data_IF_476705812302
#
_entry.id   IF_476705812302
#
_cell.length_a   1.000
_cell.length_b   1.000
_cell.length_c   1.000
_cell.angle_alpha   90.00
_cell.angle_beta   90.00
_cell.angle_gamma   90.00
#
_symmetry.space_group_name_H-M   'P 1'
#
loop_
_entity.id
_entity.type
_entity.pdbx_description
1 polymer ?
#
# COMPACT_ATOMS: atom_id res chain seq x y z
N UNK A 1 -6.70 -15.28 -27.01
CA UNK A 1 -7.68 -15.36 -25.95
C UNK A 1 -6.44 -15.06 -24.86
N UNK A 2 -6.12 -13.97 -23.95
CA UNK A 2 -5.52 -13.69 -22.74
C UNK A 2 -6.46 -13.72 -21.55
N UNK A 3 -5.94 -14.42 -20.61
CA UNK A 3 -6.49 -14.46 -19.21
C UNK A 3 -6.29 -13.89 -18.71
N UNK A 4 -7.64 -12.92 -17.88
CA UNK A 4 -8.10 -11.60 -17.31
C UNK A 4 -7.06 -12.36 -16.06
N UNK A 5 -6.37 -11.85 -15.53
CA UNK A 5 -5.67 -11.51 -14.04
C UNK A 5 -6.60 -11.20 -13.33
N UNK A 6 -6.98 -12.27 -12.31
CA UNK A 6 -7.69 -12.03 -10.87
C UNK A 6 -8.98 -12.94 -10.27
N UNK A 7 -9.55 -13.61 -10.97
CA UNK A 7 -10.58 -14.85 -10.61
C UNK A 7 -9.89 -15.57 -9.86
N UNK A 8 -9.09 -15.29 -9.09
CA UNK A 8 -8.88 -17.01 -8.44
C UNK A 8 -7.29 -16.51 -7.49
N UNK A 9 -7.06 -15.52 -7.25
CA UNK A 9 -5.93 -15.25 -5.90
C UNK A 9 -7.10 -15.31 -4.76
N UNK A 10 -6.16 -15.77 -3.64
CA UNK A 10 -6.96 -15.74 -2.56
C UNK A 10 -7.09 -14.29 -2.29
N UNK A 11 -8.30 -13.82 -1.79
CA UNK A 11 -8.58 -12.52 -1.28
C UNK A 11 -7.20 -12.31 0.21
N UNK A 12 -6.54 -11.13 0.14
CA UNK A 12 -5.88 -10.71 0.70
C UNK A 12 -6.59 -10.39 2.10
N UNK A 13 -6.29 -11.05 3.43
CA UNK A 13 -6.42 -10.42 4.34
C UNK A 13 -6.23 -9.10 5.20
N UNK A 14 -7.01 -7.89 5.42
CA UNK A 14 -6.84 -7.17 5.32
C UNK A 14 -7.19 -6.75 6.97
N UNK A 15 -6.43 -6.67 7.95
CA UNK A 15 -6.93 -6.57 9.23
C UNK A 15 -7.54 -5.12 9.35
N UNK A 16 -9.06 -5.15 9.98
CA UNK A 16 -9.47 -3.60 9.92
C UNK A 16 -9.62 -3.39 11.75
N UNK A 17 -8.95 -2.23 12.38
CA UNK A 17 -8.78 -1.94 13.88
C UNK A 17 -10.73 -1.78 14.11
N UNK A 18 -11.11 -2.36 15.06
CA UNK A 18 -12.54 -2.42 15.83
C UNK A 18 -12.51 -1.07 16.23
N UNK A 19 -13.59 -0.57 15.66
CA UNK A 19 -14.54 0.78 16.08
C UNK A 19 -14.81 1.40 14.99
N UNK A 20 -15.38 2.83 15.43
CA UNK A 20 -15.81 3.54 14.54
C UNK A 20 -14.57 4.88 14.36
N UNK A 21 -14.24 4.82 13.33
CA UNK A 21 -13.53 5.42 12.39
C UNK A 21 -13.68 7.06 13.02
N UNK A 22 -12.95 7.69 13.43
CA UNK A 22 -12.76 9.40 13.85
C UNK A 22 -13.26 9.64 12.56
N UNK A 23 -14.29 10.54 12.64
CA UNK A 23 -14.44 11.57 11.31
C UNK A 23 -14.48 13.23 11.56
N UNK A 24 -13.74 13.58 11.41
CA UNK A 24 -13.37 15.32 11.48
C UNK A 24 -13.90 16.09 10.27
N UNK A 25 -14.08 15.39 9.33
CA UNK A 25 -14.93 16.77 8.12
C UNK A 25 -16.12 15.93 7.38
N UNK A 26 -16.71 16.62 6.85
CA UNK A 26 -17.93 16.05 6.34
C UNK A 26 -17.78 15.65 5.51
N UNK A 27 -16.61 15.25 4.19
CA UNK A 27 -16.74 14.42 3.07
C UNK A 27 -15.38 13.55 3.94
N UNK A 28 -15.73 12.19 4.21
CA UNK A 28 -14.65 11.11 4.67
C UNK A 28 -13.67 10.84 3.28
N UNK A 29 -13.59 11.34 2.38
CA UNK A 29 -12.73 11.59 0.89
C UNK A 29 -11.90 12.51 1.66
N UNK A 30 -11.98 13.31 2.18
CA UNK A 30 -11.05 14.22 2.87
C UNK A 30 -10.07 13.59 4.43
N UNK A 31 -10.84 13.03 5.19
CA UNK A 31 -10.32 12.36 6.20
C UNK A 31 -9.64 11.43 5.70
N UNK A 32 -9.73 10.87 4.62
CA UNK A 32 -8.41 9.65 4.30
C UNK A 32 -7.51 10.18 3.48
N UNK A 33 -7.38 11.22 2.75
CA UNK A 33 -6.46 11.52 2.28
C UNK A 33 -5.57 12.33 3.06
N UNK A 34 -5.95 13.14 4.21
CA UNK A 34 -5.50 13.72 5.04
C UNK A 34 -4.40 12.31 5.72
N UNK A 35 -5.22 10.98 5.67
CA UNK A 35 -4.59 10.73 6.95
C UNK A 35 -3.32 9.46 5.87
N UNK A 36 -3.58 8.95 4.67
CA UNK A 36 -2.76 8.83 3.56
C UNK A 36 -1.33 9.86 3.53
N UNK A 37 -1.70 11.66 3.57
CA UNK A 37 -0.60 12.10 4.12
C UNK A 37 0.45 12.03 4.83
N UNK A 38 -0.43 11.75 5.98
CA UNK A 38 0.44 11.92 7.11
C UNK A 38 1.04 10.80 7.08
N UNK A 39 0.69 9.28 6.83
CA UNK A 39 1.68 8.57 6.79
C UNK A 39 2.52 8.29 6.20
N UNK A 40 2.21 9.06 4.85
CA UNK A 40 3.16 9.16 3.70
C UNK A 40 4.41 9.54 4.30
N UNK A 41 4.13 11.09 4.83
CA UNK A 41 4.72 12.24 5.34
C UNK A 41 5.92 11.64 6.73
N UNK A 42 5.13 10.73 7.54
CA UNK A 42 5.94 10.19 8.65
C UNK A 42 7.21 9.33 8.05
N UNK A 43 6.72 8.32 6.71
CA UNK A 43 7.72 7.61 6.27
C UNK A 43 8.53 8.52 5.85
N UNK A 44 8.36 9.44 5.19
CA UNK A 44 9.68 10.25 3.99
C UNK A 44 10.45 11.28 5.44
N UNK A 45 10.02 11.59 6.31
CA UNK A 45 10.72 11.71 7.98
C UNK A 45 11.73 10.93 7.92
N UNK A 46 11.04 9.58 8.44
CA UNK A 46 12.14 8.34 8.68
C UNK A 46 13.44 7.81 7.72
N UNK A 47 12.80 7.86 7.26
CA UNK A 47 13.46 7.62 5.99
C UNK A 47 14.57 8.41 5.16
N UNK A 48 14.36 9.52 5.63
CA UNK A 48 15.22 11.09 5.13
C UNK A 48 16.37 11.15 6.53
N UNK A 49 16.16 10.75 8.20
CA UNK A 49 16.67 10.73 9.19
C UNK A 49 18.25 9.15 8.74
N UNK A 50 17.16 7.94 8.73
CA UNK A 50 17.67 6.81 8.18
C UNK A 50 19.16 7.26 6.61
N UNK A 51 18.78 7.85 6.21
CA UNK A 51 19.84 8.00 4.99
C UNK A 51 20.46 8.71 5.20
N UNK A 52 20.92 10.10 6.11
CA UNK A 52 21.30 11.08 6.59
C UNK A 52 22.08 10.23 7.58
N UNK A 53 21.76 9.50 8.46
CA UNK A 53 22.82 8.75 9.50
C UNK A 53 23.57 7.49 8.66
N UNK A 54 23.13 6.96 7.37
CA UNK A 54 23.84 6.32 6.82
C UNK A 54 24.75 6.75 6.07
N UNK A 55 24.97 8.18 5.24
CA UNK A 55 25.83 9.02 4.78
C UNK A 55 27.07 9.26 5.94
N UNK A 56 26.17 9.81 7.11
CA UNK A 56 27.12 10.61 8.46
C UNK A 56 28.03 9.25 8.37
N UNK A 57 27.35 7.95 9.05
CA UNK A 57 28.55 6.96 9.18
C UNK A 57 29.40 6.34 7.66
N UNK A 58 29.02 6.75 6.94
CA UNK A 58 30.06 6.00 5.50
C UNK A 58 31.30 6.93 5.60
N UNK A 59 31.05 8.58 5.75
CA UNK A 59 32.12 9.84 5.46
C UNK A 59 32.83 9.54 6.88
N UNK A 60 32.25 9.38 7.97
CA UNK A 60 33.38 9.05 9.30
C UNK A 60 34.00 7.44 9.27
N UNK A 61 33.74 6.43 8.50
CA UNK A 61 34.53 5.34 7.92
C UNK A 61 35.12 5.73 6.52
N UNK A 62 35.03 6.93 6.43
CA UNK A 62 35.61 6.98 4.91
C UNK A 62 35.52 5.75 4.00
N UNK A 63 34.22 5.40 4.11
CA UNK A 63 33.48 4.51 3.17
C UNK A 63 33.32 5.37 1.61
N UNK A 64 32.20 6.16 1.42
CA UNK A 64 32.05 6.95 0.50
C UNK A 64 31.16 8.59 1.05
N UNK A 65 31.23 9.31 0.26
CA UNK A 65 30.83 10.59 0.15
C UNK A 65 29.48 10.96 0.31
N UNK A 66 28.40 11.39 0.24
CA UNK A 66 27.11 12.26 0.27
C UNK A 66 27.28 12.92 -1.45
N UNK A 67 28.31 12.98 -2.12
CA UNK A 67 28.39 13.20 -3.69
C UNK A 67 28.69 12.09 -4.33
N UNK A 68 28.89 10.91 -3.73
CA UNK A 68 28.93 9.34 -4.33
C UNK A 68 27.36 8.77 -4.73
N UNK A 69 26.66 9.29 -3.42
CA UNK A 69 25.47 8.89 -3.25
C UNK A 69 24.44 9.65 -4.39
N UNK A 70 24.45 11.34 -4.59
CA UNK A 70 24.08 12.11 -5.37
C UNK A 70 24.65 11.86 -7.02
N UNK A 71 25.28 11.70 -7.12
CA UNK A 71 25.97 11.04 -8.35
C UNK A 71 26.02 9.50 -9.07
N UNK A 72 25.10 8.70 -7.75
CA UNK A 72 25.48 7.70 -8.17
C UNK A 72 24.10 7.25 -9.19
N UNK A 73 24.35 6.21 -10.43
CA UNK A 73 23.24 6.07 -11.42
C UNK A 73 23.12 4.41 -11.33
N UNK A 74 22.12 4.05 -10.72
CA UNK A 74 21.58 2.35 -10.64
C UNK A 74 20.93 1.66 -12.07
N UNK A 75 22.08 0.67 -11.82
CA UNK A 75 21.38 -0.64 -13.11
C UNK A 75 19.96 -1.02 -13.09
N UNK A 76 19.45 -1.68 -14.21
CA UNK A 76 18.68 -2.63 -14.44
C UNK A 76 17.91 -3.31 -13.40
N UNK A 77 18.82 -4.37 -12.78
CA UNK A 77 18.61 -5.06 -11.27
C UNK A 77 18.46 -3.87 -10.18
N UNK A 78 19.21 -2.91 -9.89
CA UNK A 78 18.54 -2.32 -8.43
C UNK A 78 17.07 -1.63 -9.07
N UNK A 79 16.85 -0.96 -10.00
CA UNK A 79 15.73 -0.28 -10.60
C UNK A 79 14.51 -1.25 -10.04
N UNK A 80 14.79 -2.58 -10.38
CA UNK A 80 13.54 -3.75 -10.66
C UNK A 80 13.81 -3.64 -8.55
N UNK A 81 14.35 -3.88 -7.96
CA UNK A 81 14.00 -3.89 -6.50
C UNK A 81 13.75 -2.39 -5.74
N UNK A 82 14.04 -1.68 -6.45
CA UNK A 82 13.52 0.09 -5.99
C UNK A 82 12.06 -0.07 -6.38
N UNK A 83 11.80 -0.53 -7.75
CA UNK A 83 9.72 -0.85 -7.86
C UNK A 83 9.32 -1.86 -6.99
N UNK A 84 10.16 -2.73 -6.49
CA UNK A 84 9.70 -3.79 -5.56
C UNK A 84 9.30 -2.84 -4.27
N UNK A 85 9.93 -2.38 -3.59
CA UNK A 85 10.15 -1.30 -2.56
C UNK A 85 8.57 -0.13 -2.37
N UNK A 86 8.46 0.47 -3.63
CA UNK A 86 8.01 1.74 -4.16
C UNK A 86 6.76 0.51 -3.78
N UNK A 87 6.35 -0.71 -4.53
CA UNK A 87 4.78 -1.32 -3.87
C UNK A 87 4.61 -1.42 -2.67
N UNK A 88 5.55 -2.02 -2.46
CA UNK A 88 5.52 -2.14 -0.24
C UNK A 88 4.99 -0.75 -0.05
N UNK A 89 5.70 0.64 -0.30
CA UNK A 89 5.14 1.85 0.41
C UNK A 89 3.83 2.21 -0.15
N UNK A 90 3.40 2.05 -1.55
CA UNK A 90 2.12 2.48 -1.46
C UNK A 90 1.19 1.57 -1.43
N UNK A 91 1.38 -0.05 -0.89
CA UNK A 91 0.58 -0.47 0.09
C UNK A 91 0.19 0.11 1.53
N UNK A 92 1.42 0.13 2.32
CA UNK A 92 0.89 0.98 3.44
C UNK A 92 0.27 2.61 3.18
N UNK A 93 0.47 3.21 2.15
CA UNK A 93 -0.06 4.74 2.08
C UNK A 93 -1.60 4.40 2.09
N UNK A 94 -2.03 3.19 0.87
CA UNK A 94 -3.17 3.28 0.36
C UNK A 94 -3.97 2.23 1.28
N UNK A 95 -3.54 2.04 2.50
CA UNK A 95 -3.89 0.77 3.57
C UNK A 95 -5.24 1.45 3.88
N UNK A 96 -5.48 2.38 4.07
CA UNK A 96 -6.89 2.96 4.52
C UNK A 96 -7.78 2.64 3.58
N UNK A 97 -7.49 3.25 2.36
CA UNK A 97 -9.02 3.04 1.26
C UNK A 97 -8.91 1.71 1.25
N UNK A 98 -7.90 0.46 1.04
CA UNK A 98 -8.16 -0.92 1.23
C UNK A 98 -8.90 -1.58 2.61
N UNK A 99 -8.85 -0.74 3.49
CA UNK A 99 -9.56 -0.83 4.90
C UNK A 99 -11.37 -0.51 4.49
N UNK A 100 -11.10 0.41 4.14
CA UNK A 100 -12.40 1.09 3.14
C UNK A 100 -12.89 -0.18 2.60
N UNK A 101 -12.72 -0.54 1.47
CA UNK A 101 -13.06 -1.16 0.52
C UNK A 101 -13.18 -2.27 1.16
N UNK A 102 -12.80 -3.18 1.90
CA UNK A 102 -13.22 -4.15 2.89
C UNK A 102 -13.86 -4.34 4.06
N UNK A 103 -14.57 -2.83 4.41
CA UNK A 103 -15.40 -2.87 5.14
C UNK A 103 -16.84 -1.99 4.50
N UNK A 104 -16.89 -2.17 3.15
CA UNK A 104 -18.18 -1.62 2.14
C UNK A 104 -18.19 -2.85 0.97
N UNK A 105 -17.11 -3.71 0.90
CA UNK A 105 -17.67 -5.46 0.32
C UNK A 105 -17.75 -6.12 1.84
N UNK A 106 -19.41 -6.14 1.37
CA UNK A 106 -20.38 -6.60 1.56
C UNK A 106 -20.06 -8.50 1.21
N UNK A 107 -19.75 -9.52 2.10
CA UNK A 107 -19.61 -10.86 1.14
C UNK A 107 -21.05 -10.51 1.04
N UNK A 108 -20.73 -11.11 -0.45
CA UNK A 108 -22.09 -11.47 -0.84
C UNK A 108 -22.78 -13.06 0.09
N UNK A 109 -23.91 -12.56 0.08
CA UNK A 109 -24.59 -13.99 1.06
C UNK A 109 -24.42 -15.08 0.13
N UNK A 110 -23.20 -16.12 0.36
CA UNK A 110 -23.03 -16.92 -0.52
C UNK A 110 -24.32 -17.89 -0.58
N UNK A 111 -24.88 -17.81 0.21
CA UNK A 111 -26.45 -18.85 0.06
C UNK A 111 -27.88 -18.15 -1.11
N UNK A 112 -27.42 -16.09 -1.25
CA UNK A 112 -28.17 -15.72 -2.07
C UNK A 112 -27.36 -15.87 -3.67
N UNK A 113 -26.09 -16.08 -3.59
CA UNK A 113 -25.79 -15.68 -4.41
C UNK A 113 -25.84 -18.14 -5.29
N UNK A 114 -25.95 -18.60 -4.51
CA UNK A 114 -26.50 -20.02 -4.25
C UNK A 114 -27.88 -20.17 -5.00
N UNK A 115 -28.34 -19.93 -4.11
CA UNK A 115 -29.96 -19.64 -4.75
C UNK A 115 -30.09 -19.00 -6.14
N UNK A 116 -29.30 -17.52 -6.58
CA UNK A 116 -29.70 -17.14 -7.49
C UNK A 116 -29.22 -17.90 -8.77
N UNK A 117 -28.00 -18.68 -8.71
CA UNK A 117 -27.38 -19.48 -9.64
C UNK A 117 -27.98 -20.70 -9.61
N UNK A 118 -28.73 -21.16 -8.98
CA UNK A 118 -30.19 -22.41 -8.96
C UNK A 118 -30.92 -22.18 -9.74
N UNK A 119 -31.61 -20.68 -9.56
CA UNK A 119 -32.56 -19.99 -10.29
C UNK A 119 -32.10 -20.24 -12.03
N UNK A 120 -31.12 -19.81 -12.49
CA UNK A 120 -30.94 -19.51 -13.38
C UNK A 120 -30.41 -20.95 -13.75
N UNK A 121 -30.01 -22.28 -13.32
CA UNK A 121 -29.52 -23.31 -14.53
C UNK A 121 -30.99 -23.86 -13.99
N UNK A 122 -32.22 -23.98 -13.63
CA UNK A 122 -33.42 -24.29 -13.62
C UNK A 122 -34.40 -23.48 -14.66
N UNK A 123 -33.75 -22.56 -15.27
CA UNK A 123 -34.80 -21.60 -16.41
C UNK A 123 -34.25 -22.31 -18.22
#
# INVERSE_FOLDING_TARGET
MVAAPGLGAPKERVWVAKGKQPRFHDDRAVDQLMAMVTALTAEVAILRDRVDTHERIAEGRKLFSREDVDSFIPDAPIMAERSAQHQRILRKVFRVLKEDLARHDKPADDAELDRLAAEINAA
#
